data_IF_702213751822
#
_entry.id   IF_702213751822
#
_cell.length_a   1.000
_cell.length_b   1.000
_cell.length_c   1.000
_cell.angle_alpha   90.00
_cell.angle_beta   90.00
_cell.angle_gamma   90.00
#
_symmetry.space_group_name_H-M   'P 1'
#
loop_
_entity.id
_entity.type
_entity.pdbx_description
1 polymer ?
#
# COMPACT_ATOMS: atom_id res chain seq x y z
N UNK A 1 11.83 10.78 -10.28
CA UNK A 1 12.56 11.75 -11.95
C UNK A 1 11.46 12.23 -12.30
N UNK A 2 11.01 13.63 -12.36
CA UNK A 2 9.98 14.15 -12.81
C UNK A 2 10.43 15.13 -13.86
N UNK A 3 9.80 14.60 -15.16
CA UNK A 3 9.95 15.38 -16.35
C UNK A 3 8.98 15.72 -17.24
N UNK A 4 9.25 17.31 -18.14
CA UNK A 4 8.00 17.95 -18.58
C UNK A 4 7.48 17.50 -19.44
N UNK A 5 6.52 17.92 -19.52
CA UNK A 5 5.46 17.18 -20.75
C UNK A 5 6.22 17.95 -22.31
N UNK A 6 6.78 16.91 -22.67
CA UNK A 6 6.94 16.98 -24.17
C UNK A 6 8.33 17.14 -24.39
N UNK A 7 8.50 16.82 -23.42
CA UNK A 7 10.66 16.73 -23.06
C UNK A 7 10.84 15.22 -23.56
N UNK A 8 11.79 14.66 -24.38
CA UNK A 8 12.36 13.43 -24.62
C UNK A 8 12.63 12.88 -22.98
N UNK A 9 11.82 11.23 -23.35
CA UNK A 9 12.19 10.68 -21.96
C UNK A 9 13.67 9.83 -22.07
N UNK A 10 14.98 10.15 -20.87
CA UNK A 10 15.76 8.93 -21.61
C UNK A 10 15.71 7.82 -21.47
N UNK A 11 16.45 6.75 -21.58
CA UNK A 11 16.46 5.58 -21.54
C UNK A 11 15.95 4.63 -20.33
N UNK A 12 16.67 5.23 -19.11
CA UNK A 12 16.06 4.92 -18.16
C UNK A 12 14.72 5.54 -17.40
N UNK A 13 14.51 6.32 -17.79
CA UNK A 13 13.04 7.05 -17.71
C UNK A 13 11.66 5.46 -18.27
N UNK A 14 11.98 5.69 -19.71
CA UNK A 14 11.35 4.48 -20.45
C UNK A 14 11.26 3.16 -19.90
N UNK A 15 12.23 2.86 -18.83
CA UNK A 15 12.59 1.58 -18.73
C UNK A 15 11.78 1.31 -17.48
N UNK A 16 11.83 2.75 -16.80
CA UNK A 16 11.05 2.84 -15.23
C UNK A 16 9.18 2.96 -15.38
N UNK A 17 9.16 3.57 -16.98
CA UNK A 17 7.48 3.74 -17.08
C UNK A 17 7.06 2.14 -18.01
N UNK A 18 8.16 1.49 -18.47
CA UNK A 18 7.56 0.01 -18.80
C UNK A 18 7.59 -0.75 -17.76
N UNK A 19 8.27 -0.53 -17.20
CA UNK A 19 7.97 -1.43 -15.60
C UNK A 19 6.73 -1.12 -14.70
N UNK A 20 6.73 0.31 -14.70
CA UNK A 20 5.27 0.47 -14.04
C UNK A 20 4.07 0.03 -14.91
N UNK A 21 3.73 0.51 -15.86
CA UNK A 21 2.74 -0.31 -16.66
C UNK A 21 2.55 -1.53 -16.87
N UNK A 22 3.46 -2.44 -16.45
CA UNK A 22 3.52 -4.00 -16.84
C UNK A 22 3.06 -4.16 -15.32
N UNK A 23 3.37 -3.58 -13.73
CA UNK A 23 3.20 -4.07 -12.59
C UNK A 23 1.62 -3.17 -12.75
N UNK A 24 1.39 -1.58 -12.91
CA UNK A 24 -0.03 -1.36 -13.00
C UNK A 24 -0.90 -2.82 -13.90
N UNK A 25 -0.88 -3.04 -14.91
CA UNK A 25 -1.58 -3.53 -15.56
C UNK A 25 -1.50 -5.58 -14.87
N UNK A 26 -0.76 -5.98 -14.24
CA UNK A 26 -0.53 -7.21 -13.53
C UNK A 26 -1.26 -6.57 -12.03
N UNK A 27 -1.26 -6.04 -11.53
CA UNK A 27 -1.83 -5.82 -9.91
C UNK A 27 -3.75 -5.78 -10.04
N UNK A 28 -3.74 -4.51 -11.35
CA UNK A 28 -5.05 -4.74 -11.70
C UNK A 28 -6.09 -5.81 -12.51
N UNK A 29 -5.10 -7.11 -13.32
CA UNK A 29 -5.44 -8.15 -13.80
C UNK A 29 -5.94 -9.22 -12.94
N UNK A 30 -4.77 -9.23 -11.74
CA UNK A 30 -4.98 -9.63 -10.27
C UNK A 30 -6.36 -9.25 -9.69
N UNK A 31 -6.58 -8.25 -9.49
CA UNK A 31 -7.77 -7.32 -8.96
C UNK A 31 -9.04 -7.91 -9.42
N UNK A 32 -9.03 -8.42 -10.97
CA UNK A 32 -10.13 -7.90 -11.72
C UNK A 32 -10.38 -10.17 -11.61
N UNK A 33 -8.96 -10.62 -11.53
CA UNK A 33 -9.55 -12.19 -11.06
C UNK A 33 -10.01 -12.44 -10.04
N UNK A 34 -9.73 -11.78 -8.90
CA UNK A 34 -10.06 -11.98 -7.43
C UNK A 34 -11.87 -11.97 -7.22
N UNK A 35 -11.97 -10.42 -8.14
CA UNK A 35 -13.40 -10.28 -7.98
C UNK A 35 -14.15 -10.85 -9.41
N UNK A 36 -14.12 -11.15 -10.25
CA UNK A 36 -14.24 -12.18 -11.24
C UNK A 36 -14.97 -13.98 -10.10
N UNK A 37 -13.89 -13.90 -10.08
CA UNK A 37 -14.01 -15.31 -9.17
C UNK A 37 -14.62 -15.51 -7.98
N UNK A 38 -14.92 -14.45 -7.22
CA UNK A 38 -16.07 -14.45 -6.54
C UNK A 38 -17.72 -13.96 -6.78
N UNK A 39 -17.40 -13.61 -7.99
CA UNK A 39 -18.98 -13.42 -8.63
C UNK A 39 -19.19 -14.27 -9.74
N UNK A 40 -18.40 -14.91 -10.00
CA UNK A 40 -18.90 -16.08 -10.48
C UNK A 40 -19.03 -17.16 -9.50
N UNK A 41 -18.48 -17.72 -7.80
CA UNK A 41 -18.46 -18.41 -6.93
C UNK A 41 -20.45 -18.21 -6.68
N UNK A 42 -20.78 -16.91 -6.30
CA UNK A 42 -22.27 -16.38 -6.71
C UNK A 42 -23.44 -16.84 -7.98
N UNK A 43 -22.83 -16.51 -8.65
CA UNK A 43 -23.37 -17.16 -9.57
C UNK A 43 -23.52 -18.70 -9.76
N UNK A 44 -22.54 -19.30 -9.64
CA UNK A 44 -22.82 -20.64 -9.69
C UNK A 44 -23.83 -21.54 -8.50
N UNK A 45 -23.48 -20.66 -7.34
CA UNK A 45 -24.38 -20.71 -6.00
C UNK A 45 -26.00 -20.45 -6.36
N UNK A 46 -26.27 -19.82 -7.28
CA UNK A 46 -27.47 -19.44 -7.67
C UNK A 46 -28.21 -20.22 -8.95
N UNK A 47 -27.11 -21.00 -9.19
CA UNK A 47 -27.64 -21.56 -10.74
C UNK A 47 -27.72 -23.21 -10.46
N UNK A 48 -27.10 -23.62 -9.14
CA UNK A 48 -27.36 -24.79 -8.92
C UNK A 48 -28.52 -24.78 -8.14
N UNK A 49 -29.00 -23.65 -7.22
CA UNK A 49 -29.86 -23.64 -6.43
C UNK A 49 -31.41 -22.92 -7.59
N UNK A 50 -31.17 -22.85 -8.91
CA UNK A 50 -32.15 -22.69 -9.72
C UNK A 50 -32.44 -24.15 -10.22
N UNK A 51 -31.45 -25.33 -10.42
CA UNK A 51 -31.91 -26.64 -10.88
C UNK A 51 -31.00 -27.25 -11.88
N UNK A 52 -30.23 -26.23 -12.29
CA UNK A 52 -28.74 -26.86 -12.81
C UNK A 52 -27.67 -27.68 -12.36
N UNK A 53 -27.26 -28.40 -12.67
CA UNK A 53 -26.58 -29.71 -12.78
C UNK A 53 -24.96 -28.45 -12.73
N UNK A 54 -24.50 -29.15 -11.30
CA UNK A 54 -23.18 -28.65 -11.50
C UNK A 54 -21.77 -29.64 -12.44
N UNK A 55 -22.38 -30.81 -12.53
CA UNK A 55 -21.68 -31.12 -13.86
C UNK A 55 -21.18 -30.61 -14.85
N UNK A 56 -22.58 -29.94 -15.21
CA UNK A 56 -22.88 -29.55 -16.70
C UNK A 56 -22.73 -28.14 -16.73
N UNK A 57 -22.65 -27.34 -15.48
CA UNK A 57 -21.68 -25.72 -15.32
C UNK A 57 -20.39 -26.10 -15.31
N UNK A 58 -19.70 -26.71 -15.13
CA UNK A 58 -18.04 -26.93 -14.84
C UNK A 58 -17.76 -27.49 -16.04
N UNK A 59 -18.41 -27.83 -16.96
CA UNK A 59 -17.89 -28.19 -18.61
C UNK A 59 -18.19 -27.01 -19.44
N UNK A 60 -18.77 -25.70 -19.10
CA UNK A 60 -19.52 -24.72 -19.91
C UNK A 60 -18.50 -23.67 -19.21
N UNK A 61 -17.53 -22.58 -20.22
CA UNK A 61 -17.11 -21.43 -19.98
C UNK A 61 -17.74 -20.66 -19.51
N UNK A 62 -17.21 -19.99 -18.58
CA UNK A 62 -17.75 -18.96 -17.41
C UNK A 62 -18.49 -18.14 -18.09
N UNK A 63 -18.29 -17.44 -19.04
CA UNK A 63 -19.09 -16.59 -19.83
C UNK A 63 -19.97 -16.92 -20.26
N UNK A 64 -20.49 -17.76 -20.75
CA UNK A 64 -21.47 -18.70 -21.00
C UNK A 64 -22.95 -19.03 -19.65
N UNK A 65 -22.41 -18.73 -18.37
CA UNK A 65 -22.90 -18.69 -17.24
C UNK A 65 -24.09 -17.79 -17.47
N UNK A 66 -23.67 -16.86 -17.90
CA UNK A 66 -24.27 -15.48 -17.47
C UNK A 66 -25.53 -15.46 -18.66
N UNK A 67 -25.38 -16.31 -19.28
CA UNK A 67 -26.33 -16.92 -20.81
C UNK A 67 -27.44 -17.72 -20.48
N UNK A 68 -27.13 -18.12 -19.12
CA UNK A 68 -27.95 -19.37 -19.16
C UNK A 68 -29.47 -18.60 -18.34
N UNK A 69 -30.78 -19.12 -18.94
CA UNK A 69 -32.29 -18.83 -17.96
C UNK A 69 -32.39 -19.46 -16.90
N UNK A 70 -32.90 -19.48 -15.66
CA UNK A 70 -33.63 -20.25 -14.65
C UNK A 70 -34.95 -19.80 -15.13
N UNK A 71 -35.99 -20.60 -14.91
CA UNK A 71 -37.52 -20.89 -14.56
C UNK A 71 -37.95 -20.41 -13.15
N UNK A 72 -36.94 -19.93 -11.85
CA UNK A 72 -37.65 -19.28 -11.43
C UNK A 72 -37.23 -17.64 -10.89
N UNK A 73 -38.67 -16.80 -10.58
CA UNK A 73 -38.36 -15.78 -11.03
C UNK A 73 -37.52 -14.56 -10.20
N UNK A 74 -37.44 -14.94 -8.70
CA UNK A 74 -36.31 -14.66 -8.01
C UNK A 74 -35.02 -14.06 -8.08
N UNK A 75 -34.96 -16.13 -8.67
CA UNK A 75 -33.02 -16.14 -8.85
C UNK A 75 -32.94 -15.73 -10.24
N UNK A 76 -33.98 -15.90 -11.36
CA UNK A 76 -33.24 -14.85 -12.44
C UNK A 76 -32.66 -13.47 -12.04
N UNK A 77 -33.78 -12.65 -11.49
CA UNK A 77 -33.70 -11.29 -11.00
C UNK A 77 -32.27 -11.10 -10.49
N UNK A 78 -31.62 -11.78 -9.37
CA UNK A 78 -30.27 -12.31 -8.45
C UNK A 78 -29.75 -12.34 -9.70
N UNK A 79 -29.68 -13.28 -10.94
CA UNK A 79 -28.26 -13.71 -11.77
C UNK A 79 -28.50 -12.27 -12.59
N UNK A 80 -29.21 -11.51 -13.04
CA UNK A 80 -29.55 -10.53 -13.89
C UNK A 80 -28.56 -9.29 -13.10
N UNK A 81 -28.84 -9.00 -12.01
CA UNK A 81 -28.43 -7.86 -10.72
C UNK A 81 -26.81 -8.68 -10.98
N UNK A 82 -26.33 -9.70 -10.92
CA UNK A 82 -24.87 -10.14 -10.66
C UNK A 82 -24.31 -10.08 -12.06
N UNK A 83 -25.01 -10.12 -13.51
CA UNK A 83 -24.85 -9.82 -14.80
C UNK A 83 -24.16 -8.28 -14.81
N UNK A 84 -25.40 -7.63 -14.45
CA UNK A 84 -24.99 -6.06 -14.14
C UNK A 84 -23.72 -5.58 -13.16
N UNK A 85 -23.38 -6.30 -12.57
CA UNK A 85 -22.29 -6.25 -11.32
C UNK A 85 -21.07 -6.19 -12.07
N UNK A 86 -21.46 -7.78 -13.17
CA UNK A 86 -19.98 -7.84 -13.60
C UNK A 86 -19.41 -6.96 -14.79
N UNK A 87 -20.44 -6.38 -15.73
CA UNK A 87 -20.37 -5.08 -16.61
C UNK A 87 -20.00 -3.86 -16.13
N UNK A 88 -20.94 -3.47 -15.02
CA UNK A 88 -20.14 -2.51 -14.43
C UNK A 88 -18.70 -2.54 -13.52
N UNK A 89 -18.19 -3.32 -13.19
CA UNK A 89 -16.81 -3.71 -12.77
C UNK A 89 -16.04 -3.73 -13.56
N UNK A 90 -16.38 -4.46 -15.22
CA UNK A 90 -15.14 -4.35 -15.87
C UNK A 90 -15.53 -3.14 -16.56
N UNK A 91 -16.18 -2.26 -16.68
CA UNK A 91 -16.03 -1.17 -17.35
C UNK A 91 -15.61 -0.11 -16.62
N UNK A 92 -15.41 -0.04 -15.11
CA UNK A 92 -14.82 0.59 -14.03
C UNK A 92 -13.17 0.03 -13.77
N UNK A 93 -13.18 -1.05 -14.26
CA UNK A 93 -11.51 -1.52 -14.41
C UNK A 93 -10.87 -1.17 -15.76
N UNK A 94 -11.58 -1.03 -17.03
CA UNK A 94 -11.08 -0.41 -17.48
C UNK A 94 -10.71 0.70 -17.96
N UNK A 95 -11.42 1.67 -17.42
CA UNK A 95 -11.25 3.33 -17.25
C UNK A 95 -10.19 3.17 -16.33
N UNK A 96 -10.48 2.30 -14.98
CA UNK A 96 -9.15 2.58 -13.69
C UNK A 96 -7.59 2.54 -14.52
N UNK A 97 -7.65 1.16 -15.79
CA UNK A 97 -6.43 1.10 -15.92
C UNK A 97 -5.94 2.09 -17.03
N UNK A 98 -6.80 2.67 -18.04
CA UNK A 98 -6.71 3.69 -19.25
C UNK A 98 -6.16 5.14 -18.05
N UNK A 99 -6.94 5.61 -17.09
CA UNK A 99 -6.48 6.32 -15.78
C UNK A 99 -5.31 6.23 -15.39
N UNK A 100 -4.70 5.35 -15.04
CA UNK A 100 -3.29 4.43 -14.64
C UNK A 100 -2.29 5.01 -15.46
N UNK A 101 -2.93 4.38 -16.80
CA UNK A 101 -1.48 4.24 -18.09
C UNK A 101 -1.32 5.67 -18.02
N UNK A 102 -2.60 6.42 -18.31
CA UNK A 102 -2.58 8.33 -18.43
C UNK A 102 -1.73 8.86 -18.02
N UNK A 103 -2.01 9.01 -16.37
CA UNK A 103 -0.67 8.83 -15.50
C UNK A 103 0.82 8.66 -15.02
N UNK A 104 0.80 7.77 -15.62
CA UNK A 104 2.59 7.18 -15.76
C UNK A 104 3.37 7.84 -17.33
N UNK A 105 2.58 7.71 -17.90
CA UNK A 105 2.87 8.39 -19.36
C UNK A 105 3.01 9.85 -19.49
N UNK A 106 1.64 10.69 -19.14
CA UNK A 106 1.47 12.22 -18.99
C UNK A 106 2.97 12.29 -18.39
N UNK A 107 3.60 13.57 -18.87
CA UNK A 107 4.94 14.32 -18.49
C UNK A 107 4.15 15.36 -17.16
N UNK A 108 5.38 15.66 -16.42
CA UNK A 108 5.16 16.58 -15.49
C UNK A 108 4.44 17.59 -15.46
N UNK A 109 3.58 18.33 -14.64
CA UNK A 109 3.49 19.95 -14.70
C UNK A 109 4.51 20.37 -13.94
N UNK A 110 5.59 21.35 -14.70
CA UNK A 110 7.19 21.71 -13.70
C UNK A 110 6.77 23.53 -14.25
N UNK A 111 7.59 24.27 -13.18
CA UNK A 111 7.76 25.39 -13.23
C UNK A 111 8.33 25.67 -14.59
N UNK A 112 8.12 27.67 -15.22
CA UNK A 112 8.81 27.49 -16.36
C UNK A 112 10.11 27.50 -16.32
N UNK A 113 10.83 26.82 -17.43
CA UNK A 113 12.15 26.92 -17.65
C UNK A 113 12.86 25.87 -17.25
N UNK A 114 11.36 24.84 -16.46
CA UNK A 114 12.88 23.04 -15.66
C UNK A 114 12.41 22.47 -16.57
N UNK A 115 13.30 21.80 -16.83
CA UNK A 115 12.89 20.30 -17.93
C UNK A 115 12.87 19.20 -17.26
N UNK A 116 13.41 19.06 -16.34
CA UNK A 116 13.68 18.18 -15.52
C UNK A 116 13.55 17.94 -13.86
N UNK A 117 13.28 17.36 -12.83
CA UNK A 117 13.55 17.29 -11.69
C UNK A 117 14.03 15.83 -11.31
N UNK A 118 15.01 15.78 -10.23
CA UNK A 118 15.33 14.78 -9.58
C UNK A 118 15.46 14.68 -8.06
N UNK A 119 14.36 14.30 -7.32
CA UNK A 119 14.26 14.29 -5.78
C UNK A 119 14.75 13.12 -5.57
N UNK A 120 15.84 13.34 -4.89
CA UNK A 120 16.79 12.28 -3.77
C UNK A 120 16.16 12.16 -1.98
N UNK A 121 15.82 10.92 -2.20
CA UNK A 121 15.28 10.99 -0.79
C UNK A 121 16.29 10.17 0.03
N UNK A 122 17.57 10.51 0.93
CA UNK A 122 18.52 10.11 1.65
C UNK A 122 17.58 9.63 3.11
N UNK A 123 17.87 7.95 3.50
CA UNK A 123 17.41 7.61 4.43
C UNK A 123 18.68 7.96 5.39
N UNK A 124 18.95 8.57 6.46
CA UNK A 124 20.36 8.67 7.55
C UNK A 124 19.84 8.14 8.33
N UNK A 125 20.31 6.93 9.38
CA UNK A 125 20.16 6.43 10.45
C UNK A 125 21.21 7.26 11.24
N UNK A 126 20.73 8.30 12.42
CA UNK A 126 21.33 9.18 13.72
C UNK A 126 21.36 7.76 14.25
N UNK A 127 22.80 7.83 14.81
CA UNK A 127 23.27 6.78 16.31
C UNK A 127 22.74 8.06 17.44
N UNK A 128 23.11 8.01 18.58
CA UNK A 128 22.68 9.05 19.71
C UNK A 128 24.07 9.29 20.29
N UNK A 129 24.48 10.47 20.21
CA UNK A 129 26.16 11.00 20.65
C UNK A 129 25.68 12.00 21.77
N UNK A 130 26.61 12.37 22.71
CA UNK A 130 26.91 13.26 23.08
C UNK A 130 26.46 14.82 22.40
N UNK A 131 25.81 15.76 23.38
CA UNK A 131 25.16 16.86 22.54
C UNK A 131 23.77 16.38 22.41
N UNK A 132 23.14 15.40 22.39
CA UNK A 132 22.00 14.94 21.63
C UNK A 132 21.27 15.22 23.63
N UNK A 133 19.53 15.78 22.94
CA UNK A 133 18.91 16.31 24.02
C UNK A 133 18.23 15.19 24.50
N UNK A 134 18.03 14.67 25.26
CA UNK A 134 16.70 13.91 26.40
C UNK A 134 15.73 14.20 26.76
N UNK A 135 14.26 14.45 27.10
CA UNK A 135 13.32 14.68 27.99
C UNK A 135 12.60 13.23 28.53
N UNK A 136 12.30 13.44 29.92
CA UNK A 136 11.27 12.57 30.10
C UNK A 136 9.85 13.37 30.25
N UNK A 137 8.80 12.50 30.61
CA UNK A 137 7.26 13.41 30.68
C UNK A 137 7.46 14.16 31.87
N UNK A 138 8.30 14.35 32.16
CA UNK A 138 7.32 14.98 33.91
C UNK A 138 8.80 16.51 33.87
N UNK A 139 8.60 16.95 32.71
CA UNK A 139 9.40 17.97 32.00
C UNK A 139 11.23 17.90 32.42
N UNK A 140 11.80 16.78 32.92
CA UNK A 140 12.80 16.47 33.01
C UNK A 140 13.74 16.77 31.70
N UNK A 141 14.64 17.68 31.15
CA UNK A 141 15.21 17.67 30.41
C UNK A 141 16.85 17.92 30.57
N UNK A 142 17.69 17.21 29.58
CA UNK A 142 18.58 16.52 29.86
C UNK A 142 19.35 16.38 28.48
N UNK A 143 21.03 16.84 28.26
CA UNK A 143 21.77 16.81 27.62
C UNK A 143 22.60 15.82 27.54
N UNK A 144 23.03 15.02 26.60
CA UNK A 144 23.94 13.25 27.13
C UNK A 144 25.50 14.33 26.87
N UNK A 145 25.76 13.85 28.00
CA UNK A 145 27.36 14.42 28.44
C UNK A 145 28.45 13.68 27.81
N UNK A 146 28.09 12.33 27.95
CA UNK A 146 29.30 10.95 27.75
C UNK A 146 28.21 9.83 27.42
N UNK A 147 28.93 8.75 26.80
CA UNK A 147 28.67 7.70 26.90
C UNK A 147 29.44 6.64 26.91
N UNK A 148 29.04 6.00 28.25
CA UNK A 148 30.23 5.18 29.19
C UNK A 148 30.07 3.82 28.23
N UNK A 149 31.70 3.14 28.49
CA UNK A 149 31.58 1.62 28.89
C UNK A 149 30.52 1.08 29.66
N UNK A 150 30.60 -0.11 29.56
CA UNK A 150 29.55 -0.72 30.19
C UNK A 150 30.21 -1.32 31.66
N UNK A 151 31.45 -1.63 31.60
CA UNK A 151 32.15 -1.83 32.52
C UNK A 151 32.18 -0.41 34.14
N UNK A 152 32.31 0.87 33.37
CA UNK A 152 32.09 2.14 34.40
C UNK A 152 30.64 2.03 34.91
N UNK A 153 30.05 1.54 34.22
CA UNK A 153 28.46 1.83 34.46
C UNK A 153 27.90 1.47 36.40
N UNK A 154 27.19 1.66 36.87
CA UNK A 154 26.98 1.62 38.24
C UNK A 154 26.04 0.20 38.11
N UNK A 155 26.06 -1.06 38.71
CA UNK A 155 25.60 -2.30 38.59
C UNK A 155 24.77 -2.52 39.93
N UNK A 156 23.82 -3.22 39.71
CA UNK A 156 22.84 -4.32 40.70
C UNK A 156 24.07 -5.49 41.51
N UNK A 157 23.61 -5.65 42.46
CA UNK A 157 23.74 -7.38 43.23
C UNK A 157 23.93 -8.03 42.31
N UNK A 158 23.35 -8.32 40.89
CA UNK A 158 22.78 -9.17 40.94
C UNK A 158 23.95 -9.14 39.56
N UNK A 159 24.70 -7.88 39.09
CA UNK A 159 25.86 -7.65 38.28
C UNK A 159 25.25 -6.82 36.69
N UNK A 160 23.86 -6.33 37.01
CA UNK A 160 23.18 -5.80 35.87
C UNK A 160 23.75 -4.44 35.62
N UNK A 161 23.86 -3.55 34.91
CA UNK A 161 24.28 -2.13 34.81
C UNK A 161 23.16 -1.32 34.63
N UNK A 162 23.11 0.13 34.85
CA UNK A 162 22.14 0.96 34.69
C UNK A 162 22.59 1.32 33.32
N UNK A 163 21.17 1.90 32.76
CA UNK A 163 21.67 2.26 31.23
C UNK A 163 21.88 4.14 31.31
N UNK A 164 21.14 4.24 32.23
CA UNK A 164 21.38 5.68 32.28
C UNK A 164 21.03 6.54 33.66
N UNK A 165 22.53 7.41 34.24
CA UNK A 165 22.49 8.10 35.26
C UNK A 165 21.65 9.42 35.17
N UNK A 166 21.15 9.79 36.32
CA UNK A 166 20.61 11.08 35.95
C UNK A 166 20.69 11.99 37.63
N UNK A 167 21.48 13.10 37.34
CA UNK A 167 21.19 13.68 38.27
C UNK A 167 20.61 14.09 39.51
N UNK A 168 20.33 13.74 40.57
CA UNK A 168 19.50 13.71 41.76
C UNK A 168 18.82 15.23 42.08
N UNK A 169 19.57 16.11 42.18
CA UNK A 169 19.67 17.24 42.08
C UNK A 169 18.24 18.05 41.29
N UNK A 170 18.41 17.56 40.01
CA UNK A 170 17.72 17.99 39.39
C UNK A 170 16.03 17.79 39.41
N UNK A 171 15.90 16.96 40.77
CA UNK A 171 14.36 16.76 40.97
C UNK A 171 13.74 17.40 42.17
N UNK A 172 14.54 17.98 43.02
CA UNK A 172 13.97 18.82 44.49
C UNK A 172 13.78 20.13 43.98
N UNK A 173 14.69 20.62 43.12
CA UNK A 173 14.58 21.84 42.47
C UNK A 173 13.33 22.24 41.35
N UNK A 174 12.83 21.52 40.77
CA UNK A 174 11.57 21.24 40.00
C UNK A 174 10.65 20.95 40.83
N UNK A 175 10.62 20.45 41.46
CA UNK A 175 9.15 19.81 42.63
C UNK A 175 8.48 18.98 41.65
N UNK A 176 9.42 18.16 40.71
CA UNK A 176 8.92 16.88 39.57
C UNK A 176 9.02 15.56 40.07
N UNK A 177 8.56 15.14 41.70
CA UNK A 177 8.16 14.14 41.78
C UNK A 177 7.35 13.35 41.21
#
# INVERSE_FOLDING_TARGET
VFTRDGVEKDKRALEIEEMQLREAKKDLTEELQIFEAGLFARIHSVLVAGGIEAEKLSKLPRQRWLELGLADEEKQNQLEQLAEQYDELKAEFEKKLDAKRRKITQGDDLAPGVLKIVKVYLAVKRQIQPGDKMAGRHGNKGVISKINPIEDMPYDENGTPVDIVLNPLGVPSRMNI
#
